data_IF_298541022869
#
_entry.id   IF_298541022869
#
_cell.length_a   1.000
_cell.length_b   1.000
_cell.length_c   1.000
_cell.angle_alpha   90.00
_cell.angle_beta   90.00
_cell.angle_gamma   90.00
#
_symmetry.space_group_name_H-M   'P 1'
#
loop_
_entity.id
_entity.type
_entity.pdbx_description
1 polymer ?
#
# COMPACT_ATOMS: atom_id res chain seq x y z
N UNK A 1 -3.41 -22.44 -3.21
CA UNK A 1 -3.02 -21.58 -4.14
C UNK A 1 -2.29 -20.37 -3.57
N UNK A 2 -0.99 -20.63 -3.75
CA UNK A 2 -0.20 -18.97 -3.26
C UNK A 2 -0.64 -18.35 -4.69
N UNK A 3 -0.90 -17.29 -4.24
CA UNK A 3 -1.07 -16.01 -5.64
C UNK A 3 0.72 -15.98 -5.69
N UNK A 4 0.38 -16.60 -7.08
CA UNK A 4 1.68 -15.80 -8.22
C UNK A 4 1.73 -14.65 -8.64
N UNK A 5 2.72 -13.81 -8.16
CA UNK A 5 2.72 -12.96 -8.50
C UNK A 5 2.79 -13.33 -10.39
N UNK A 6 1.85 -12.11 -10.91
CA UNK A 6 1.65 -12.58 -12.50
C UNK A 6 3.08 -12.50 -13.09
N UNK A 7 3.38 -13.83 -13.54
CA UNK A 7 4.04 -14.30 -14.87
C UNK A 7 3.18 -14.24 -15.35
N UNK A 8 2.59 -13.07 -16.43
CA UNK A 8 1.96 -13.36 -17.84
C UNK A 8 2.72 -12.95 -18.78
N UNK A 9 3.25 -13.24 -19.55
CA UNK A 9 3.85 -12.44 -20.69
C UNK A 9 2.29 -12.55 -21.67
N UNK A 10 2.63 -11.22 -22.11
CA UNK A 10 1.26 -11.07 -23.05
C UNK A 10 1.95 -11.63 -24.18
N UNK A 11 1.21 -12.08 -25.44
CA UNK A 11 1.39 -12.35 -26.70
C UNK A 11 1.87 -11.03 -27.70
N UNK A 12 2.86 -10.92 -28.14
CA UNK A 12 3.36 -10.02 -28.95
C UNK A 12 1.48 -9.40 -29.89
N UNK A 13 1.58 -8.64 -30.27
CA UNK A 13 0.96 -7.66 -31.37
C UNK A 13 1.00 -5.89 -31.36
N UNK A 14 2.34 -5.25 -31.84
CA UNK A 14 2.38 -3.85 -32.64
C UNK A 14 3.07 -3.23 -31.20
N UNK A 15 4.65 -3.17 -31.85
CA UNK A 15 5.55 -2.46 -31.83
C UNK A 15 5.62 -0.85 -32.85
N UNK A 16 4.83 -0.13 -31.52
CA UNK A 16 5.35 1.14 -31.98
C UNK A 16 6.07 2.06 -30.40
N UNK A 17 7.40 1.75 -30.41
CA UNK A 17 8.19 1.97 -29.80
C UNK A 17 8.52 3.59 -30.16
N UNK A 18 7.95 4.65 -29.79
CA UNK A 18 8.31 6.04 -29.72
C UNK A 18 9.70 6.10 -28.49
N UNK A 19 11.13 6.25 -29.05
CA UNK A 19 11.98 6.99 -28.40
C UNK A 19 11.69 8.43 -28.16
N UNK A 20 11.20 8.05 -26.56
CA UNK A 20 11.22 9.34 -26.19
C UNK A 20 12.40 8.96 -24.66
N UNK A 21 13.64 9.52 -25.54
CA UNK A 21 15.06 9.80 -24.58
C UNK A 21 15.47 10.94 -25.56
N UNK A 22 15.08 12.00 -25.62
CA UNK A 22 16.01 13.78 -26.05
C UNK A 22 15.63 14.20 -24.72
N UNK A 23 17.24 14.68 -24.14
CA UNK A 23 17.02 15.64 -22.79
C UNK A 23 16.03 16.72 -23.23
N UNK A 24 15.36 16.69 -22.35
CA UNK A 24 15.10 18.58 -21.57
C UNK A 24 16.46 19.09 -21.46
N UNK A 25 17.16 19.71 -22.29
CA UNK A 25 18.56 19.95 -22.22
C UNK A 25 18.48 21.27 -20.87
N UNK A 26 19.09 21.64 -19.80
CA UNK A 26 19.45 22.11 -18.93
C UNK A 26 19.63 23.55 -18.88
N UNK A 27 19.68 23.45 -20.21
CA UNK A 27 21.06 25.12 -20.63
C UNK A 27 20.18 25.61 -21.49
N UNK A 28 19.11 26.23 -21.74
CA UNK A 28 18.64 27.38 -22.07
C UNK A 28 17.40 28.54 -21.14
N UNK A 29 18.57 29.52 -21.44
CA UNK A 29 17.82 31.12 -20.76
C UNK A 29 16.56 31.20 -20.61
N UNK A 30 16.11 32.00 -19.80
CA UNK A 30 14.74 32.22 -19.30
C UNK A 30 14.19 32.63 -20.37
N UNK A 31 14.02 32.51 -21.43
CA UNK A 31 13.02 33.31 -22.21
C UNK A 31 11.50 33.57 -21.74
N UNK A 32 11.23 34.45 -21.44
CA UNK A 32 9.75 34.33 -21.26
C UNK A 32 8.88 34.54 -22.68
N UNK A 33 8.38 32.50 -22.78
CA UNK A 33 7.21 33.38 -23.85
C UNK A 33 6.20 33.27 -23.55
N UNK A 34 5.61 34.43 -24.50
CA UNK A 34 3.67 34.41 -23.88
C UNK A 34 3.03 33.50 -23.80
N UNK A 35 3.11 32.77 -22.85
CA UNK A 35 2.23 31.58 -22.97
C UNK A 35 0.80 31.55 -23.74
N UNK A 36 0.65 30.82 -24.72
CA UNK A 36 -0.63 30.85 -25.44
C UNK A 36 -1.73 30.75 -24.31
N UNK A 37 -3.02 30.92 -24.52
CA UNK A 37 -4.19 30.41 -23.25
C UNK A 37 -4.91 29.00 -23.41
N UNK A 38 -3.97 27.89 -24.28
CA UNK A 38 -4.32 26.57 -24.40
C UNK A 38 -3.54 25.67 -23.99
N UNK A 39 -2.44 26.21 -22.60
CA UNK A 39 -1.50 24.66 -22.37
C UNK A 39 -2.39 24.43 -20.88
N UNK A 40 -3.73 24.68 -20.86
CA UNK A 40 -4.63 23.25 -19.70
C UNK A 40 -5.56 23.78 -20.38
N UNK A 41 -6.93 22.50 -20.51
CA UNK A 41 -7.68 22.52 -21.13
C UNK A 41 -8.81 22.10 -19.41
N UNK A 42 -9.66 22.62 -19.54
CA UNK A 42 -10.38 22.78 -18.56
C UNK A 42 -12.25 21.75 -18.83
N UNK A 43 -12.72 21.40 -18.45
CA UNK A 43 -14.29 20.85 -18.13
C UNK A 43 -15.30 22.04 -18.42
N UNK A 44 -16.52 21.65 -18.38
CA UNK A 44 -17.70 22.96 -17.98
C UNK A 44 -17.50 23.41 -16.94
N UNK A 45 -17.65 22.62 -15.98
CA UNK A 45 -17.39 22.86 -14.42
C UNK A 45 -15.83 23.73 -13.79
N UNK A 46 -14.76 23.97 -14.90
CA UNK A 46 -13.49 24.58 -14.47
C UNK A 46 -12.66 23.18 -13.76
N UNK A 47 -12.91 21.61 -13.94
CA UNK A 47 -12.02 21.16 -13.18
C UNK A 47 -10.83 20.85 -14.66
N UNK A 48 -9.69 20.26 -14.26
CA UNK A 48 -8.64 20.03 -15.16
C UNK A 48 -8.77 19.07 -15.62
N UNK A 49 -8.79 18.80 -17.00
CA UNK A 49 -9.19 18.01 -18.00
C UNK A 49 -7.27 17.68 -18.27
N UNK A 50 -6.87 18.28 -19.01
CA UNK A 50 -5.55 17.95 -19.87
C UNK A 50 -4.73 18.87 -19.61
N UNK A 51 -3.49 19.08 -19.65
CA UNK A 51 -2.40 20.13 -20.19
C UNK A 51 -0.93 19.59 -19.86
N UNK A 52 0.53 21.20 -20.57
CA UNK A 52 1.72 20.68 -20.54
C UNK A 52 1.91 20.27 -19.32
N UNK A 53 3.26 19.45 -19.26
CA UNK A 53 3.52 19.08 -17.75
C UNK A 53 3.78 20.52 -16.88
N UNK A 54 4.33 21.55 -17.40
CA UNK A 54 5.19 22.85 -17.10
C UNK A 54 3.92 23.35 -16.38
N UNK A 55 2.74 23.78 -17.62
CA UNK A 55 1.42 24.29 -16.76
C UNK A 55 0.85 23.41 -15.50
N UNK A 56 0.49 22.64 -15.97
CA UNK A 56 0.17 21.90 -14.34
C UNK A 56 0.88 21.95 -13.41
N UNK A 57 2.66 21.81 -13.50
CA UNK A 57 3.68 21.93 -12.22
C UNK A 57 2.92 23.41 -11.92
N UNK A 58 2.99 24.63 -12.96
CA UNK A 58 3.11 25.88 -12.93
C UNK A 58 1.43 26.30 -11.57
N UNK A 59 0.77 25.52 -11.97
CA UNK A 59 -0.82 25.85 -11.52
C UNK A 59 -0.87 25.00 -10.26
N UNK A 60 0.59 24.43 -9.48
CA UNK A 60 1.15 23.32 -8.59
C UNK A 60 1.11 24.73 -6.99
N UNK A 61 1.72 25.58 -8.18
CA UNK A 61 2.49 26.49 -7.25
C UNK A 61 1.56 28.12 -6.71
N UNK A 62 1.63 27.82 -5.40
CA UNK A 62 1.02 28.72 -4.97
C UNK A 62 1.62 30.34 -5.03
N UNK A 63 0.33 31.27 -5.36
CA UNK A 63 0.91 32.68 -4.98
C UNK A 63 0.17 33.64 -4.11
N UNK A 64 0.49 34.84 -4.05
CA UNK A 64 -0.11 35.32 -2.91
C UNK A 64 -2.15 34.81 -3.09
N UNK A 65 -2.34 35.38 -4.44
CA UNK A 65 -3.94 34.80 -4.20
C UNK A 65 -4.61 34.35 -5.14
N UNK A 66 -3.95 32.99 -5.26
CA UNK A 66 -4.04 31.80 -5.73
C UNK A 66 -3.06 30.78 -4.76
N UNK A 67 -4.00 29.59 -4.50
CA UNK A 67 -3.75 28.40 -3.99
C UNK A 67 -4.83 27.23 -4.54
N UNK A 68 -3.72 25.89 -4.59
CA UNK A 68 -4.66 24.93 -5.59
C UNK A 68 -5.25 24.33 -4.30
N UNK A 69 -6.38 23.47 -4.75
CA UNK A 69 -7.54 22.35 -3.74
C UNK A 69 -6.53 21.51 -3.49
N UNK A 70 -6.89 20.57 -2.71
CA UNK A 70 -6.05 19.53 -2.04
C UNK A 70 -6.07 18.37 -2.50
N UNK A 71 -7.21 18.05 -3.58
CA UNK A 71 -7.19 17.06 -4.75
C UNK A 71 -6.43 17.32 -5.98
N UNK A 72 -6.33 18.40 -6.43
CA UNK A 72 -5.36 19.22 -7.45
C UNK A 72 -3.72 18.36 -7.11
N UNK A 73 -3.62 19.26 -5.57
CA UNK A 73 -1.65 19.06 -5.40
C UNK A 73 -1.85 17.21 -5.07
N UNK A 74 -2.37 16.53 -4.38
CA UNK A 74 -2.74 15.42 -3.92
C UNK A 74 -2.34 14.39 -5.69
N UNK A 75 -3.44 14.62 -6.66
CA UNK A 75 -3.51 14.17 -7.81
C UNK A 75 -2.53 14.40 -8.64
N UNK A 76 -1.88 15.50 -8.57
CA UNK A 76 -0.92 15.68 -9.20
C UNK A 76 1.15 15.32 -8.83
N UNK A 77 1.02 15.24 -7.49
CA UNK A 77 2.12 15.04 -6.46
C UNK A 77 2.22 13.24 -6.91
N UNK A 78 1.13 12.63 -7.31
CA UNK A 78 0.93 11.15 -7.61
C UNK A 78 1.49 11.08 -8.23
N UNK A 79 1.17 11.81 -9.50
CA UNK A 79 1.61 11.05 -11.03
C UNK A 79 2.46 12.28 -11.41
N UNK A 80 3.06 13.01 -11.16
CA UNK A 80 3.85 13.70 -11.91
C UNK A 80 5.49 13.13 -11.74
N UNK A 81 5.55 12.54 -10.71
CA UNK A 81 7.03 12.05 -10.12
C UNK A 81 7.43 10.90 -10.93
N UNK A 82 6.54 10.36 -12.04
CA UNK A 82 6.94 9.25 -13.60
C UNK A 82 7.30 10.48 -14.75
N UNK A 83 7.35 11.41 -14.62
CA UNK A 83 7.67 12.60 -15.32
C UNK A 83 8.98 13.42 -14.79
N UNK A 84 8.66 13.90 -13.44
CA UNK A 84 9.88 14.96 -12.93
C UNK A 84 9.83 14.37 -11.54
N UNK A 85 11.33 14.21 -11.47
CA UNK A 85 11.78 13.75 -9.78
C UNK A 85 10.75 14.81 -8.88
N UNK A 86 10.64 14.39 -7.59
CA UNK A 86 10.31 15.18 -6.60
C UNK A 86 11.43 15.85 -6.44
N UNK A 87 12.69 15.84 -6.53
CA UNK A 87 13.77 17.30 -5.65
C UNK A 87 13.62 18.27 -6.89
N UNK A 88 13.39 17.64 -8.22
CA UNK A 88 13.11 18.78 -9.27
C UNK A 88 12.25 19.70 -9.38
N UNK A 89 10.56 18.76 -8.79
CA UNK A 89 9.71 19.46 -8.45
C UNK A 89 9.53 20.74 -7.30
N UNK A 90 10.26 20.37 -6.23
CA UNK A 90 10.36 20.93 -5.12
C UNK A 90 11.51 22.33 -5.42
N UNK A 91 12.43 21.75 -6.15
CA UNK A 91 13.17 22.91 -6.45
C UNK A 91 12.64 24.04 -7.38
N UNK A 92 12.00 23.57 -8.33
CA UNK A 92 10.59 25.11 -9.18
C UNK A 92 9.80 25.32 -8.67
N UNK A 93 8.81 24.63 -7.47
CA UNK A 93 8.30 25.71 -6.81
C UNK A 93 8.71 26.24 -5.84
N UNK A 94 10.75 26.23 -5.13
CA UNK A 94 11.49 27.16 -4.20
C UNK A 94 11.92 28.54 -5.62
N UNK A 95 12.03 28.14 -6.56
CA UNK A 95 12.47 28.93 -7.98
C UNK A 95 11.39 30.23 -8.05
N UNK A 96 10.20 29.54 -8.24
CA UNK A 96 9.22 30.16 -8.19
C UNK A 96 8.76 31.34 -7.03
N UNK A 97 8.89 31.01 -6.45
CA UNK A 97 8.59 31.41 -4.87
C UNK A 97 9.80 32.77 -4.57
N UNK A 98 10.84 32.50 -4.90
CA UNK A 98 11.63 33.49 -5.19
C UNK A 98 11.72 34.47 -6.18
N UNK A 99 11.02 34.09 -7.24
CA UNK A 99 10.97 35.09 -8.29
C UNK A 99 9.96 36.08 -8.34
N UNK A 100 8.84 35.47 -7.24
CA UNK A 100 7.12 36.13 -6.86
C UNK A 100 8.06 37.30 -5.90
N UNK A 101 8.70 37.10 -5.07
CA UNK A 101 9.52 37.54 -3.75
C UNK A 101 10.43 38.91 -4.43
N UNK A 102 10.92 38.36 -5.35
CA UNK A 102 11.57 39.51 -5.64
C UNK A 102 11.03 40.35 -6.90
N UNK A 103 10.41 40.03 -7.98
CA UNK A 103 9.29 41.01 -8.48
C UNK A 103 8.10 41.54 -8.31
N UNK A 104 7.87 41.46 -6.96
CA UNK A 104 6.65 42.33 -6.21
C UNK A 104 7.37 43.47 -5.33
N UNK A 105 8.58 43.84 -5.44
CA UNK A 105 9.56 45.04 -4.87
C UNK A 105 8.72 45.42 -3.44
N UNK A 106 9.11 47.02 -2.81
CA UNK A 106 8.93 47.30 -1.93
C UNK A 106 7.17 47.51 -1.87
N UNK A 107 6.45 46.92 -2.61
CA UNK A 107 5.02 47.29 -2.71
C UNK A 107 3.93 45.80 -2.02
N UNK A 108 5.17 44.85 -1.14
CA UNK A 108 4.52 43.86 -0.96
C UNK A 108 4.00 44.02 0.49
N UNK A 109 2.81 44.39 0.65
CA UNK A 109 2.17 44.21 2.03
C UNK A 109 2.36 43.04 3.19
N UNK A 110 2.66 42.79 4.19
CA UNK A 110 2.67 42.48 5.47
C UNK A 110 1.61 41.50 4.95
N UNK A 111 0.36 41.79 5.06
CA UNK A 111 -0.63 40.92 4.78
C UNK A 111 -0.67 40.01 3.47
N UNK A 112 -0.18 40.43 2.43
CA UNK A 112 0.11 39.17 1.41
C UNK A 112 1.27 38.19 1.31
N UNK A 113 2.08 38.73 2.24
CA UNK A 113 3.23 38.23 2.58
C UNK A 113 2.58 36.39 3.20
N UNK A 114 1.87 37.24 4.30
CA UNK A 114 1.10 36.30 5.28
C UNK A 114 0.27 35.44 4.76
N UNK A 115 -0.65 35.69 3.73
CA UNK A 115 -1.46 34.72 2.84
C UNK A 115 -0.44 33.89 1.81
N UNK A 116 0.68 34.57 1.30
CA UNK A 116 1.61 33.57 0.37
C UNK A 116 2.06 32.42 1.18
N UNK A 117 2.23 32.75 2.57
CA UNK A 117 3.19 32.01 3.75
C UNK A 117 2.23 30.69 3.50
N UNK A 118 0.70 30.85 3.78
CA UNK A 118 -0.16 30.21 4.34
C UNK A 118 -0.84 29.15 3.38
N UNK A 119 -0.67 29.76 2.02
CA UNK A 119 -0.68 29.00 1.04
C UNK A 119 0.26 28.38 0.66
N UNK A 120 1.89 28.62 0.48
CA UNK A 120 2.86 27.55 0.12
C UNK A 120 2.92 26.32 1.50
N UNK A 121 2.79 26.82 2.68
CA UNK A 121 2.39 25.94 4.03
C UNK A 121 1.63 24.85 3.96
N UNK A 122 0.30 25.22 3.05
CA UNK A 122 -0.66 24.15 3.05
C UNK A 122 -0.47 23.46 1.63
N UNK A 123 0.47 23.46 0.83
CA UNK A 123 1.12 23.05 -0.17
C UNK A 123 2.39 21.97 0.65
N UNK A 124 3.39 22.46 0.75
CA UNK A 124 4.34 21.84 1.59
C UNK A 124 3.95 20.49 2.72
N UNK A 125 2.59 20.79 3.34
CA UNK A 125 2.03 20.07 4.50
C UNK A 125 0.89 19.04 3.87
N UNK A 126 0.51 19.24 3.06
CA UNK A 126 -0.06 18.28 1.75
C UNK A 126 0.84 17.24 1.49
N UNK A 127 2.25 17.86 0.81
CA UNK A 127 3.41 16.70 0.78
C UNK A 127 3.54 16.03 1.36
N UNK A 128 4.02 16.56 2.56
CA UNK A 128 4.51 15.79 3.67
C UNK A 128 4.11 14.77 4.38
N UNK A 129 2.33 15.34 4.38
CA UNK A 129 1.79 14.40 4.71
C UNK A 129 1.37 13.17 4.13
N UNK A 130 1.22 13.27 3.00
CA UNK A 130 0.69 12.25 2.10
C UNK A 130 2.19 11.09 1.43
N UNK A 131 3.27 11.91 1.10
CA UNK A 131 4.59 11.29 0.82
C UNK A 131 5.66 12.12 1.37
N UNK A 132 5.53 11.22 2.87
CA UNK A 132 6.92 11.48 3.68
C UNK A 132 8.05 11.13 3.09
N UNK A 133 8.18 9.96 2.43
CA UNK A 133 9.37 9.02 1.64
C UNK A 133 9.62 9.76 0.73
N UNK A 134 9.51 10.84 -0.04
CA UNK A 134 10.10 12.13 -0.59
C UNK A 134 11.09 12.79 -0.18
N UNK A 135 10.94 12.73 1.20
CA UNK A 135 11.45 13.38 2.16
C UNK A 135 12.61 12.92 3.37
N UNK A 136 12.90 11.53 2.54
CA UNK A 136 14.34 11.01 3.16
C UNK A 136 15.12 11.09 2.56
N UNK A 137 15.50 11.99 1.56
CA UNK A 137 16.88 12.80 0.86
C UNK A 137 16.73 14.11 1.92
N UNK A 138 18.33 14.35 2.77
CA UNK A 138 18.49 15.59 3.48
C UNK A 138 18.34 16.54 2.50
N UNK A 139 18.50 16.73 1.03
CA UNK A 139 18.52 17.95 0.47
C UNK A 139 17.12 18.39 0.16
N UNK A 140 16.07 17.42 0.16
CA UNK A 140 14.69 17.83 -0.27
C UNK A 140 14.34 18.09 0.98
N UNK A 141 14.71 17.84 2.58
CA UNK A 141 14.35 18.32 3.83
C UNK A 141 14.83 19.89 4.01
N UNK A 142 16.07 19.96 3.54
CA UNK A 142 16.89 21.15 3.37
C UNK A 142 16.05 22.40 2.53
N UNK A 143 15.93 22.09 1.60
CA UNK A 143 14.77 22.68 0.14
C UNK A 143 13.45 23.00 1.11
N UNK A 144 13.04 21.70 1.42
CA UNK A 144 11.88 22.15 2.30
C UNK A 144 11.70 23.52 3.16
N UNK A 145 12.71 23.76 4.42
CA UNK A 145 13.12 24.41 5.57
C UNK A 145 14.10 25.89 4.36
N UNK A 146 14.07 25.94 3.82
CA UNK A 146 14.35 26.90 3.33
C UNK A 146 13.38 27.66 2.53
N UNK A 147 12.35 26.75 1.64
CA UNK A 147 11.60 27.45 0.97
C UNK A 147 9.99 28.11 2.25
N UNK A 148 10.26 27.16 3.44
CA UNK A 148 9.25 27.36 4.57
C UNK A 148 9.84 28.83 5.42
N UNK A 149 11.23 29.00 5.84
CA UNK A 149 12.13 29.80 5.68
C UNK A 149 12.17 31.03 5.33
N UNK A 150 12.42 31.46 4.07
CA UNK A 150 12.18 32.39 3.09
C UNK A 150 10.82 33.27 3.20
N UNK A 151 9.51 32.32 3.37
CA UNK A 151 8.08 32.78 3.39
C UNK A 151 7.80 33.15 4.88
N UNK A 152 8.66 32.61 5.76
CA UNK A 152 7.97 32.94 7.26
C UNK A 152 8.10 34.67 7.38
N UNK A 153 7.14 35.00 7.83
CA UNK A 153 7.14 36.14 8.07
C UNK A 153 7.08 37.21 9.72
N UNK A 154 6.42 36.07 10.28
CA UNK A 154 6.04 36.22 12.00
C UNK A 154 6.58 35.24 12.70
N UNK A 155 6.65 35.03 14.08
CA UNK A 155 7.33 34.02 14.87
C UNK A 155 6.23 32.74 14.81
N UNK A 156 4.66 33.33 14.86
CA UNK A 156 3.78 32.18 14.15
C UNK A 156 4.58 31.23 13.24
N UNK A 157 4.23 32.03 12.28
CA UNK A 157 4.79 30.97 11.02
C UNK A 157 5.97 30.42 11.14
N UNK A 158 7.00 30.83 11.61
CA UNK A 158 8.65 30.16 12.05
C UNK A 158 7.69 29.01 12.82
N UNK A 159 7.29 28.83 14.27
CA UNK A 159 6.56 28.03 14.49
C UNK A 159 5.78 26.73 14.10
N UNK A 160 5.08 27.08 13.35
CA UNK A 160 4.43 26.09 11.97
C UNK A 160 5.26 25.48 11.17
N UNK A 161 6.50 26.30 10.90
CA UNK A 161 7.05 25.45 10.01
C UNK A 161 8.11 24.87 10.79
N UNK A 162 8.92 24.53 11.79
CA UNK A 162 9.44 24.16 13.14
C UNK A 162 8.50 23.00 13.11
N UNK A 163 7.15 22.94 13.69
CA UNK A 163 6.37 21.71 13.93
C UNK A 163 6.45 21.17 12.76
N UNK A 164 6.20 21.42 11.46
CA UNK A 164 5.75 20.48 10.46
C UNK A 164 7.42 20.17 10.02
N UNK A 165 8.01 20.41 10.18
CA UNK A 165 9.43 19.74 9.92
C UNK A 165 9.79 18.70 10.85
N UNK A 166 9.54 19.16 12.57
CA UNK A 166 9.26 17.87 13.48
C UNK A 166 8.38 16.96 13.32
N UNK A 167 7.34 16.71 12.98
CA UNK A 167 5.91 15.92 12.76
C UNK A 167 6.97 15.03 11.33
N UNK A 168 6.86 15.76 10.45
CA UNK A 168 7.96 14.92 8.95
C UNK A 168 8.87 14.28 9.63
N UNK A 169 9.81 14.49 10.75
CA UNK A 169 11.43 13.79 10.94
C UNK A 169 10.45 12.85 12.02
N UNK A 170 9.50 13.08 13.13
CA UNK A 170 9.15 12.14 13.95
C UNK A 170 8.38 11.05 12.73
N UNK A 171 7.42 11.03 11.74
CA UNK A 171 7.35 10.22 10.63
C UNK A 171 8.40 9.46 10.36
N UNK A 172 9.44 10.30 9.69
CA UNK A 172 10.17 9.24 9.62
C UNK A 172 10.82 8.52 10.26
N UNK A 173 11.50 9.04 11.38
CA UNK A 173 11.92 8.08 12.17
C UNK A 173 10.93 6.88 12.77
N UNK A 174 9.78 7.01 12.30
CA UNK A 174 9.03 5.71 12.51
C UNK A 174 8.80 4.81 11.32
N UNK A 175 8.82 5.24 10.39
CA UNK A 175 9.08 4.49 9.28
C UNK A 175 10.26 4.12 9.05
N UNK A 176 11.08 4.30 9.92
CA UNK A 176 12.53 3.64 9.42
C UNK A 176 13.05 2.63 10.65
N UNK A 177 12.32 3.15 11.82
CA UNK A 177 12.00 2.00 12.93
C UNK A 177 11.14 0.70 12.35
N UNK A 178 10.04 0.93 12.05
CA UNK A 178 9.47 0.03 11.55
C UNK A 178 10.33 -0.83 10.56
N UNK A 179 10.63 -0.41 9.60
CA UNK A 179 11.71 -1.02 8.18
C UNK A 179 12.78 -2.07 8.98
N UNK A 180 13.46 -1.71 9.88
CA UNK A 180 14.62 -2.07 10.88
C UNK A 180 13.85 -3.44 11.91
N UNK A 181 12.55 -2.90 12.30
CA UNK A 181 11.88 -4.17 12.75
C UNK A 181 11.77 -5.05 12.49
N UNK A 182 10.86 -4.67 11.03
CA UNK A 182 10.82 -5.90 10.00
C UNK A 182 11.83 -6.73 9.83
N UNK A 183 13.09 -5.94 9.25
CA UNK A 183 14.46 -6.34 8.77
C UNK A 183 15.04 -7.71 9.68
N UNK A 184 14.72 -7.44 10.97
CA UNK A 184 14.77 -8.11 11.87
C UNK A 184 14.05 -9.49 12.33
N UNK A 185 12.74 -9.34 11.80
CA UNK A 185 12.32 -10.58 12.11
C UNK A 185 12.52 -11.54 10.58
N UNK A 186 13.43 -10.87 9.73
CA UNK A 186 13.61 -11.93 8.90
C UNK A 186 14.39 -13.69 9.38
N UNK A 187 14.12 -14.77 8.94
CA UNK A 187 14.29 -16.22 9.51
C UNK A 187 15.22 -16.01 9.44
N UNK A 188 16.58 -15.78 9.01
CA UNK A 188 17.73 -15.92 9.09
C UNK A 188 18.46 -14.99 10.18
N UNK A 189 17.80 -14.45 11.21
CA UNK A 189 18.15 -14.06 12.36
C UNK A 189 17.29 -15.09 13.77
N UNK A 190 16.34 -15.65 13.31
CA UNK A 190 15.85 -16.60 13.99
C UNK A 190 16.64 -18.15 14.84
N UNK A 191 17.39 -17.96 14.54
CA UNK A 191 18.41 -19.63 15.46
C UNK A 191 18.06 -19.36 17.06
N UNK A 192 18.02 -18.22 17.37
CA UNK A 192 17.78 -18.20 19.25
C UNK A 192 16.86 -18.30 19.55
N UNK A 193 15.39 -18.14 19.12
CA UNK A 193 14.43 -18.57 19.67
C UNK A 193 13.35 -19.74 19.51
N UNK A 194 14.30 -20.56 18.77
CA UNK A 194 13.75 -21.94 18.95
C UNK A 194 13.85 -23.15 20.06
N UNK A 195 13.81 -22.13 20.90
CA UNK A 195 14.02 -22.81 22.36
C UNK A 195 12.45 -23.13 23.24
N UNK A 196 11.34 -22.35 22.42
CA UNK A 196 9.87 -22.26 22.99
C UNK A 196 9.38 -24.09 22.28
N UNK A 197 10.28 -24.96 22.98
CA UNK A 197 9.60 -26.65 22.54
C UNK A 197 8.33 -26.38 23.03
N UNK A 198 7.44 -25.84 24.11
CA UNK A 198 6.19 -25.47 24.65
C UNK A 198 5.40 -24.84 24.57
N UNK A 199 5.40 -24.30 22.86
CA UNK A 199 4.27 -23.34 23.41
C UNK A 199 3.16 -24.52 22.71
N UNK A 200 2.05 -24.48 23.25
CA UNK A 200 0.49 -24.76 23.22
C UNK A 200 0.11 -23.97 21.81
N UNK A 201 -0.57 -24.63 20.61
CA UNK A 201 -1.07 -24.69 19.63
C UNK A 201 -1.64 -23.21 19.33
N UNK A 202 -2.03 -22.19 18.69
CA UNK A 202 -2.47 -20.60 18.26
C UNK A 202 -4.31 -21.05 19.46
N UNK A 203 -4.60 -21.88 19.18
CA UNK A 203 -5.52 -22.78 19.74
C UNK A 203 -5.53 -22.27 20.82
N UNK A 204 -5.14 -22.89 21.37
CA UNK A 204 -4.55 -22.77 23.28
C UNK A 204 -4.33 -21.04 23.76
N UNK A 205 -3.63 -20.84 22.99
CA UNK A 205 -3.15 -19.36 23.23
C UNK A 205 -4.06 -18.05 23.34
N UNK A 206 -5.09 -18.51 22.31
CA UNK A 206 -5.97 -17.56 22.05
C UNK A 206 -7.49 -18.92 21.92
N UNK A 207 -7.85 -18.92 22.89
CA UNK A 207 -9.24 -19.80 22.26
C UNK A 207 -10.37 -18.96 21.89
N UNK A 208 -10.61 -17.85 21.94
CA UNK A 208 -11.24 -16.88 21.16
C UNK A 208 -10.92 -16.62 19.57
N UNK A 209 -11.67 -16.74 19.12
CA UNK A 209 -12.02 -16.47 17.70
C UNK A 209 -12.21 -15.19 17.31
N UNK A 210 -12.63 -14.17 18.14
CA UNK A 210 -13.07 -12.89 17.74
C UNK A 210 -11.32 -12.25 18.50
N UNK A 211 -11.18 -12.72 19.55
CA UNK A 211 -9.88 -12.01 19.76
C UNK A 211 -8.57 -12.63 19.20
N UNK A 212 -8.68 -13.17 18.21
CA UNK A 212 -7.78 -13.43 17.26
C UNK A 212 -8.11 -12.91 16.58
N UNK A 213 -9.13 -12.11 15.47
CA UNK A 213 -9.41 -11.57 14.93
C UNK A 213 -9.22 -10.02 15.25
N UNK A 214 -9.32 -9.93 16.26
CA UNK A 214 -8.98 -8.56 16.69
C UNK A 214 -6.99 -8.17 16.29
N UNK A 215 -6.61 -9.58 17.00
CA UNK A 215 -4.90 -9.27 16.96
C UNK A 215 -4.26 -9.34 15.26
N UNK A 216 -4.53 -10.06 14.48
CA UNK A 216 -5.12 -10.00 13.41
C UNK A 216 -5.00 -8.76 12.77
N UNK A 217 -5.98 -8.07 12.69
CA UNK A 217 -6.28 -7.09 12.08
C UNK A 217 -5.36 -5.82 12.79
N UNK A 218 -4.97 -5.84 14.10
CA UNK A 218 -3.76 -4.80 14.34
C UNK A 218 -2.65 -5.51 13.49
N UNK A 219 -1.98 -6.54 13.39
CA UNK A 219 -1.26 -6.39 12.60
C UNK A 219 -1.06 -5.76 11.51
N UNK A 220 -2.26 -5.73 10.62
CA UNK A 220 -2.62 -5.75 9.54
C UNK A 220 -2.80 -4.01 9.70
N UNK A 221 -3.16 -3.57 9.92
CA UNK A 221 -3.38 -2.17 10.25
C UNK A 221 -1.69 -1.49 10.40
N UNK A 222 -0.93 -1.96 11.21
CA UNK A 222 0.22 -2.03 10.90
C UNK A 222 0.99 -1.81 10.12
N UNK A 223 1.36 -3.26 9.29
CA UNK A 223 1.62 -2.82 7.95
C UNK A 223 1.06 -2.04 7.02
N UNK A 224 -0.23 -1.72 6.55
CA UNK A 224 -1.05 -1.44 5.87
C UNK A 224 -0.57 -0.01 6.23
N UNK A 225 -0.37 0.45 6.83
CA UNK A 225 -0.05 2.32 7.13
C UNK A 225 1.04 2.73 7.09
N UNK A 226 1.87 1.82 6.84
CA UNK A 226 3.71 1.84 6.40
C UNK A 226 3.91 1.49 4.70
N UNK A 227 2.74 1.43 4.08
CA UNK A 227 2.71 1.39 2.61
C UNK A 227 2.24 2.90 2.26
N UNK A 228 3.27 3.44 1.65
CA UNK A 228 3.43 4.70 1.21
C UNK A 228 2.81 5.11 -0.28
N UNK A 229 1.64 5.92 -0.67
CA UNK A 229 1.15 6.08 -2.27
C UNK A 229 2.52 5.80 -3.30
N UNK A 230 3.38 6.48 -2.84
CA UNK A 230 4.19 6.61 -4.00
C UNK A 230 4.88 5.38 -3.74
N UNK A 231 5.08 4.46 -2.84
CA UNK A 231 5.78 3.18 -3.26
C UNK A 231 4.41 2.20 -4.39
N UNK A 232 3.51 2.21 -3.63
CA UNK A 232 2.27 1.91 -5.05
C UNK A 232 2.78 2.09 -6.49
N UNK A 233 2.69 3.46 -6.97
CA UNK A 233 3.22 4.09 -7.80
C UNK A 233 4.39 3.22 -8.22
N UNK A 234 5.13 3.60 -8.07
CA UNK A 234 6.57 2.84 -8.18
C UNK A 234 6.79 1.24 -8.82
N UNK A 235 6.14 0.69 -7.46
CA UNK A 235 5.57 -0.97 -7.64
C UNK A 235 4.58 -1.24 -9.43
N UNK A 236 3.77 -0.42 -9.94
CA UNK A 236 3.00 -0.46 -10.47
C UNK A 236 3.72 -0.01 -11.83
N UNK A 237 5.22 1.17 -12.10
CA UNK A 237 6.21 0.75 -12.56
C UNK A 237 7.03 0.35 -13.07
N UNK A 238 7.24 -0.34 -11.99
CA UNK A 238 8.55 -1.79 -12.35
C UNK A 238 8.37 -2.26 -13.43
N UNK A 239 7.27 -3.20 -13.37
CA UNK A 239 6.83 -3.81 -14.08
C UNK A 239 6.44 -3.59 -15.42
N UNK A 240 6.59 -2.27 -15.79
CA UNK A 240 7.02 -1.41 -17.39
C UNK A 240 8.38 -1.52 -17.62
N UNK A 241 9.08 -1.21 -16.56
CA UNK A 241 10.25 -1.00 -16.56
C UNK A 241 11.70 -1.75 -16.58
N UNK A 242 11.34 -2.73 -17.23
CA UNK A 242 12.50 -3.62 -18.00
C UNK A 242 12.86 -3.09 -19.21
N UNK A 243 11.91 -1.99 -19.84
CA UNK A 243 11.73 -1.43 -20.74
C UNK A 243 12.64 -0.19 -20.95
N UNK A 244 12.63 0.24 -19.67
CA UNK A 244 12.95 2.04 -19.88
C UNK A 244 13.61 1.75 -18.53
N UNK A 245 15.35 1.38 -18.82
CA UNK A 245 16.02 1.17 -17.53
C UNK A 245 16.70 2.89 -17.87
N UNK A 246 16.97 3.37 -16.94
CA UNK A 246 17.51 4.08 -16.02
C UNK A 246 17.02 5.54 -15.15
N UNK A 247 15.88 5.37 -14.72
CA UNK A 247 15.24 6.51 -13.71
C UNK A 247 15.56 5.76 -12.54
N UNK A 248 15.23 5.05 -12.21
CA UNK A 248 15.20 3.87 -10.60
C UNK A 248 16.46 3.63 -9.78
N UNK A 249 17.45 4.21 -10.33
CA UNK A 249 18.89 4.03 -9.82
C UNK A 249 19.07 5.05 -8.63
N UNK A 250 17.95 6.09 -8.31
CA UNK A 250 18.14 7.32 -7.12
C UNK A 250 17.74 7.22 -5.75
N UNK A 251 16.17 5.88 -5.96
CA UNK A 251 15.99 5.45 -4.96
C UNK A 251 16.29 3.93 -4.42
N UNK A 252 17.39 3.93 -3.46
CA UNK A 252 18.17 2.90 -2.42
C UNK A 252 16.41 2.06 -1.69
N UNK A 253 15.63 1.44 -2.83
CA UNK A 253 14.50 0.90 -2.42
C UNK A 253 15.15 -0.63 -2.65
N UNK A 254 15.77 -1.46 -1.62
CA UNK A 254 15.50 -2.50 -1.91
C UNK A 254 14.23 -3.16 -2.12
N UNK A 255 14.67 -4.55 -2.96
CA UNK A 255 13.44 -5.30 -3.56
C UNK A 255 12.53 -5.79 -2.68
N UNK A 256 12.53 -5.29 -1.54
CA UNK A 256 11.94 -5.91 -0.25
C UNK A 256 10.82 -4.33 0.26
N UNK A 257 10.40 -3.64 -0.45
CA UNK A 257 9.62 -2.59 0.25
C UNK A 257 8.70 -2.66 1.25
N UNK A 258 8.23 -1.86 1.64
CA UNK A 258 6.90 -2.59 2.58
C UNK A 258 5.50 -3.50 2.15
N UNK A 259 5.41 -2.87 0.38
CA UNK A 259 4.49 -4.25 0.09
C UNK A 259 5.15 -5.37 -0.03
N UNK A 260 6.22 -5.52 -0.42
CA UNK A 260 6.98 -6.87 -0.17
C UNK A 260 6.61 -7.55 1.22
N UNK A 261 6.80 -6.74 2.16
CA UNK A 261 6.69 -7.13 3.29
C UNK A 261 5.27 -7.72 4.03
N UNK A 262 4.40 -6.73 3.17
CA UNK A 262 3.09 -7.17 3.34
C UNK A 262 2.56 -8.24 2.75
N UNK A 263 3.10 -8.36 1.29
CA UNK A 263 2.77 -9.97 0.87
C UNK A 263 3.34 -11.11 1.72
N UNK A 264 4.59 -10.97 2.12
CA UNK A 264 5.19 -12.02 2.95
C UNK A 264 4.70 -12.04 4.01
N UNK A 265 3.80 -11.59 5.03
CA UNK A 265 2.68 -11.51 5.74
C UNK A 265 1.53 -12.07 5.14
N UNK A 266 0.89 -12.23 4.36
CA UNK A 266 0.19 -12.82 4.15
C UNK A 266 -0.22 -14.10 3.37
N UNK A 267 1.47 -14.25 3.38
CA UNK A 267 1.94 -16.07 2.55
C UNK A 267 2.10 -16.66 3.42
N UNK A 268 2.83 -16.06 4.94
CA UNK A 268 3.14 -16.24 6.32
C UNK A 268 1.92 -16.54 7.09
N UNK A 269 0.69 -16.36 7.17
CA UNK A 269 -0.75 -16.37 7.77
C UNK A 269 -1.23 -17.53 7.34
N UNK A 270 -0.84 -17.59 5.66
CA UNK A 270 -1.50 -18.85 5.14
C UNK A 270 -0.89 -20.41 5.46
N UNK A 271 0.23 -20.01 5.45
CA UNK A 271 1.19 -21.01 5.66
C UNK A 271 1.11 -21.43 7.20
N UNK A 272 0.98 -20.65 8.07
CA UNK A 272 0.69 -20.40 9.63
C UNK A 272 -0.57 -21.55 9.71
N UNK A 273 -1.60 -21.10 9.02
CA UNK A 273 -2.72 -21.75 9.48
C UNK A 273 -2.78 -23.28 9.12
N UNK A 274 -2.27 -23.60 8.05
CA UNK A 274 -1.93 -24.91 7.91
C UNK A 274 -1.02 -25.67 8.78
N UNK A 275 0.20 -25.04 9.13
CA UNK A 275 0.75 -25.51 9.94
C UNK A 275 0.52 -26.14 11.58
N UNK A 276 -0.57 -24.97 11.68
CA UNK A 276 -0.87 -25.18 13.13
C UNK A 276 -2.49 -26.64 12.93
N UNK A 277 -2.61 -26.21 11.75
CA UNK A 277 -3.33 -28.33 11.90
C UNK A 277 -2.88 -29.40 11.60
N UNK A 278 -1.34 -29.42 11.18
CA UNK A 278 -0.43 -30.03 10.37
C UNK A 278 0.18 -30.59 11.49
N UNK A 279 0.22 -29.63 12.80
CA UNK A 279 1.32 -30.50 13.71
C UNK A 279 0.02 -31.30 14.71
N UNK A 280 -0.97 -31.37 14.28
CA UNK A 280 -1.72 -32.70 15.35
C UNK A 280 -1.52 -33.59 14.52
N UNK A 281 -1.37 -34.48 15.14
CA UNK A 281 -1.49 -36.47 14.44
C UNK A 281 -3.05 -36.82 14.59
N UNK A 282 -3.54 -36.34 15.85
CA UNK A 282 -4.81 -36.68 16.11
C UNK A 282 -5.96 -36.48 15.69
N UNK A 283 -6.89 -36.72 14.65
CA UNK A 283 -7.54 -36.28 13.83
C UNK A 283 -8.67 -35.30 14.48
N UNK A 284 -9.06 -35.89 15.84
CA UNK A 284 -9.89 -35.05 16.94
C UNK A 284 -9.71 -33.52 16.82
N UNK A 285 -8.49 -33.20 17.16
CA UNK A 285 -7.40 -32.35 17.32
C UNK A 285 -7.54 -31.35 15.88
N UNK A 286 -7.31 -31.80 15.12
CA UNK A 286 -7.64 -30.82 13.31
C UNK A 286 -8.41 -30.50 13.13
N UNK A 287 -10.14 -31.30 13.18
CA UNK A 287 -10.92 -30.74 13.09
C UNK A 287 -11.27 -29.16 14.09
N UNK A 288 -11.10 -29.47 15.31
CA UNK A 288 -11.19 -28.03 16.08
C UNK A 288 -10.18 -26.74 15.49
N UNK A 289 -9.49 -27.56 14.96
CA UNK A 289 -8.43 -26.50 14.23
C UNK A 289 -9.09 -25.64 13.49
N UNK A 290 -9.30 -26.79 12.79
CA UNK A 290 -10.19 -26.26 11.20
C UNK A 290 -11.31 -25.61 11.07
N UNK A 291 -12.70 -25.87 12.51
CA UNK A 291 -13.26 -25.17 12.69
C UNK A 291 -13.03 -23.73 13.15
N UNK A 292 -12.41 -23.73 14.16
CA UNK A 292 -11.94 -22.56 14.91
C UNK A 292 -10.82 -21.50 13.49
N UNK A 293 -10.42 -21.85 12.86
CA UNK A 293 -10.07 -20.55 11.83
C UNK A 293 -11.13 -20.65 11.00
N UNK A 294 -12.36 -21.43 10.60
CA UNK A 294 -13.03 -20.69 10.01
C UNK A 294 -14.23 -19.50 10.96
N UNK A 295 -14.48 -20.09 12.11
CA UNK A 295 -14.76 -18.79 12.94
C UNK A 295 -13.90 -17.85 13.05
N UNK A 296 -12.42 -17.83 13.18
CA UNK A 296 -11.86 -16.75 13.39
C UNK A 296 -12.08 -15.70 11.58
N UNK A 297 -11.85 -16.78 10.69
CA UNK A 297 -12.10 -16.31 9.38
C UNK A 297 -13.70 -15.15 9.24
N UNK A 298 -14.57 -15.74 10.04
CA UNK A 298 -16.03 -15.02 10.13
C UNK A 298 -15.82 -13.66 10.91
N UNK A 299 -15.12 -13.99 12.05
CA UNK A 299 -14.76 -12.69 12.70
C UNK A 299 -14.03 -11.62 11.93
N UNK A 300 -12.92 -11.87 11.44
CA UNK A 300 -12.26 -10.94 10.41
C UNK A 300 -13.50 -10.44 9.12
N UNK A 301 -14.49 -11.03 8.84
CA UNK A 301 -15.81 -9.92 7.97
C UNK A 301 -16.00 -9.25 9.04
N UNK A 302 -16.46 -9.51 10.05
CA UNK A 302 -17.41 -9.10 10.92
C UNK A 302 -16.72 -7.67 11.46
N UNK A 303 -14.89 -7.71 11.69
CA UNK A 303 -14.35 -6.89 11.45
C UNK A 303 -13.89 -5.78 10.24
N UNK A 304 -14.30 -6.28 9.40
CA UNK A 304 -13.86 -5.55 7.77
C UNK A 304 -12.57 -5.89 7.57
N UNK A 305 -11.55 -7.03 8.25
CA UNK A 305 -10.57 -7.55 8.19
C UNK A 305 -10.73 -8.61 6.82
N UNK A 306 -10.71 -8.01 5.29
CA UNK A 306 -10.66 -9.31 4.66
C UNK A 306 -9.55 -9.70 3.91
N UNK A 307 -8.14 -9.10 4.19
CA UNK A 307 -6.54 -9.97 3.95
C UNK A 307 -7.39 -11.10 4.18
N UNK A 308 -7.22 -11.05 5.92
CA UNK A 308 -7.09 -11.98 6.66
C UNK A 308 -7.75 -13.23 6.41
N UNK A 309 -8.89 -12.65 6.05
CA UNK A 309 -10.13 -13.53 5.78
C UNK A 309 -9.57 -14.47 4.31
N UNK A 310 -8.75 -13.59 3.65
CA UNK A 310 -8.50 -14.57 1.74
C UNK A 310 -7.12 -15.50 2.63
N UNK A 311 -6.27 -15.03 3.86
CA UNK A 311 -4.70 -15.84 3.88
C UNK A 311 -5.30 -17.13 4.76
N UNK A 312 -6.35 -17.17 5.55
CA UNK A 312 -6.94 -18.16 6.12
C UNK A 312 -7.38 -18.98 5.28
N UNK A 313 -8.85 -18.72 4.48
CA UNK A 313 -9.17 -19.34 3.71
C UNK A 313 -8.26 -19.98 2.31
N UNK A 314 -7.33 -18.95 2.01
CA UNK A 314 -6.42 -19.71 1.44
C UNK A 314 -5.51 -21.07 2.19
N UNK A 315 -4.59 -20.92 3.29
CA UNK A 315 -4.56 -21.74 4.36
C UNK A 315 -5.56 -23.05 4.25
N UNK A 316 -6.37 -22.88 4.45
CA UNK A 316 -7.37 -24.04 4.59
C UNK A 316 -7.71 -24.76 2.93
N UNK A 317 -7.16 -24.31 1.88
CA UNK A 317 -7.58 -24.81 0.77
C UNK A 317 -6.08 -25.21 -0.18
N UNK A 318 -4.84 -24.52 0.77
CA UNK A 318 -3.77 -25.80 0.24
C UNK A 318 -3.69 -26.85 0.10
N UNK A 319 -3.09 -27.72 -1.03
CA UNK A 319 -3.06 -29.09 -0.77
C UNK A 319 -2.71 -29.88 0.06
N UNK A 320 -1.97 -29.74 1.22
CA UNK A 320 -1.49 -30.34 2.23
C UNK A 320 -2.73 -30.91 2.95
N UNK A 321 -4.09 -29.92 2.99
CA UNK A 321 -4.56 -29.47 4.14
C UNK A 321 -6.27 -30.06 3.46
N UNK A 322 -6.13 -29.50 1.82
CA UNK A 322 -7.83 -30.52 1.60
C UNK A 322 -7.55 -31.53 0.76
N UNK A 323 -6.41 -32.18 0.69
CA UNK A 323 -6.29 -33.72 1.06
C UNK A 323 -7.21 -34.85 2.20
N UNK A 324 -7.21 -33.72 2.99
CA UNK A 324 -7.23 -34.75 4.59
C UNK A 324 -8.93 -34.91 4.52
N UNK A 325 -9.32 -35.52 3.68
CA UNK A 325 -10.64 -36.16 3.45
C UNK A 325 -11.09 -36.63 4.49
N UNK A 326 -10.83 -37.96 5.33
CA UNK A 326 -11.00 -38.18 6.63
C UNK A 326 -11.51 -37.24 7.75
N UNK A 327 -10.50 -36.35 7.83
CA UNK A 327 -10.56 -34.99 8.81
C UNK A 327 -11.76 -33.99 8.41
N UNK A 328 -11.89 -33.79 6.72
CA UNK A 328 -12.94 -33.03 6.17
C UNK A 328 -14.44 -33.22 6.45
N UNK A 329 -14.34 -34.63 6.47
CA UNK A 329 -15.68 -35.48 6.93
C UNK A 329 -16.58 -35.36 8.05
N UNK A 330 -15.63 -34.62 8.71
CA UNK A 330 -16.36 -34.51 10.32
C UNK A 330 -16.49 -32.85 10.73
N UNK A 331 -16.13 -32.39 10.04
CA UNK A 331 -15.96 -30.61 9.95
C UNK A 331 -17.17 -30.43 9.63
N UNK A 332 -18.08 -29.42 10.33
CA UNK A 332 -18.76 -28.47 9.66
C UNK A 332 -18.49 -27.37 8.73
N UNK A 333 -19.16 -27.87 7.64
CA UNK A 333 -19.03 -26.56 6.06
C UNK A 333 -19.06 -25.88 6.53
N UNK A 334 -20.88 -25.57 7.25
CA UNK A 334 -21.68 -24.48 6.70
C UNK A 334 -21.24 -23.61 6.68
N UNK A 335 -20.57 -22.42 7.35
CA UNK A 335 -19.85 -21.54 7.47
C UNK A 335 -18.78 -21.14 6.81
N UNK A 336 -18.10 -22.49 6.12
CA UNK A 336 -17.03 -22.09 4.98
C UNK A 336 -17.79 -22.38 3.66
N UNK A 337 -18.54 -22.73 3.52
CA UNK A 337 -19.23 -22.89 2.13
C UNK A 337 -19.86 -20.89 2.07
N UNK A 338 -20.22 -20.72 3.10
CA UNK A 338 -20.82 -19.09 3.22
C UNK A 338 -19.38 -18.19 2.79
N UNK A 339 -18.61 -18.34 3.70
CA UNK A 339 -17.25 -17.73 3.04
C UNK A 339 -16.42 -18.28 1.86
N UNK A 340 -16.63 -19.20 1.28
CA UNK A 340 -16.58 -19.86 -0.01
C UNK A 340 -17.08 -18.71 -1.23
N UNK A 341 -18.01 -18.79 -1.01
CA UNK A 341 -19.25 -18.19 -1.62
C UNK A 341 -18.41 -16.55 -1.82
N UNK A 342 -18.49 -15.73 -0.47
CA UNK A 342 -18.13 -14.69 -0.69
C UNK A 342 -17.12 -13.95 -1.25
N UNK A 343 -16.25 -14.95 -1.45
CA UNK A 343 -14.50 -14.91 -1.33
C UNK A 343 -14.59 -15.26 -3.15
N UNK A 344 -15.22 -15.99 -3.65
CA UNK A 344 -15.71 -16.55 -5.06
C UNK A 344 -14.32 -15.52 -5.92
N UNK A 345 -13.53 -16.13 -6.51
CA UNK A 345 -12.66 -15.40 -7.65
C UNK A 345 -13.49 -15.68 -9.19
N UNK A 346 -14.37 -16.32 -9.09
CA UNK A 346 -15.17 -16.24 -10.23
C UNK A 346 -15.59 -14.44 -10.69
N UNK A 347 -16.10 -14.26 -12.02
CA UNK A 347 -16.36 -13.26 -12.72
C UNK A 347 -15.32 -12.12 -11.63
N UNK A 348 -14.65 -11.99 -11.47
CA UNK A 348 -13.60 -11.43 -11.52
C UNK A 348 -14.07 -10.59 -9.56
N UNK A 349 -14.05 -11.68 -8.99
CA UNK A 349 -14.22 -11.39 -7.42
C UNK A 349 -15.62 -10.94 -7.39
N UNK A 350 -16.82 -10.92 -8.50
CA UNK A 350 -18.20 -9.73 -7.52
C UNK A 350 -18.12 -10.29 -6.62
N UNK A 351 -18.96 -11.29 -5.73
CA UNK A 351 -19.20 -11.61 -4.99
C UNK A 351 -18.69 -10.95 -3.37
N UNK A 352 -16.97 -11.08 -3.45
CA UNK A 352 -16.37 -10.31 -2.59
C UNK A 352 -16.59 -8.69 -2.98
N UNK A 353 -16.62 -8.30 -3.89
CA UNK A 353 -16.16 -6.82 -4.27
C UNK A 353 -18.06 -6.59 -3.76
N UNK A 354 -19.23 -7.06 -4.13
CA UNK A 354 -20.44 -6.95 -3.16
C UNK A 354 -19.93 -7.14 -1.52
N UNK A 355 -19.66 -7.70 -1.16
CA UNK A 355 -19.32 -7.80 0.32
C UNK A 355 -18.38 -6.48 0.85
N UNK A 356 -17.59 -6.50 -0.18
CA UNK A 356 -16.22 -5.33 0.15
C UNK A 356 -17.51 -3.67 0.19
N UNK A 357 -17.91 -3.74 -0.68
CA UNK A 357 -18.83 -2.37 -0.93
C UNK A 357 -19.74 -2.24 0.06
N UNK A 358 -20.67 -3.20 0.37
CA UNK A 358 -21.31 -3.60 1.67
C UNK A 358 -20.82 -2.91 3.07
N UNK A 359 -19.51 -3.53 2.98
CA UNK A 359 -18.69 -2.90 4.81
C UNK A 359 -18.36 -1.79 4.07
N UNK A 360 -18.31 -0.81 2.79
CA UNK A 360 -17.55 0.39 3.11
C UNK A 360 -18.75 1.16 3.36
N UNK A 361 -19.78 1.15 2.76
CA UNK A 361 -21.20 2.04 3.12
C UNK A 361 -21.60 1.81 4.75
N UNK A 362 -21.57 0.61 5.16
CA UNK A 362 -21.38 0.32 7.09
C UNK A 362 -20.81 0.95 7.50
N UNK A 363 -19.48 1.56 7.28
CA UNK A 363 -17.91 2.29 7.61
C UNK A 363 -18.58 3.63 7.79
N UNK A 364 -19.04 4.09 6.68
CA UNK A 364 -19.43 5.55 6.39
C UNK A 364 -20.38 6.10 7.53
N UNK A 365 -21.32 5.30 7.82
CA UNK A 365 -22.78 5.22 8.96
C UNK A 365 -21.83 5.14 10.43
N UNK A 366 -21.05 4.48 10.57
CA UNK A 366 -20.43 4.33 12.03
C UNK A 366 -20.30 5.28 13.18
N UNK A 367 -20.49 4.52 14.19
CA UNK A 367 -20.20 5.49 15.22
C UNK A 367 -18.77 5.20 16.05
N UNK A 368 -18.42 4.21 15.75
CA UNK A 368 -17.24 4.13 16.40
C UNK A 368 -16.25 3.39 15.69
N UNK A 369 -14.94 3.39 16.68
CA UNK A 369 -13.34 3.33 15.83
C UNK A 369 -13.43 1.13 15.13
N UNK A 370 -14.14 0.95 15.93
CA UNK A 370 -14.29 -0.70 15.14
C UNK A 370 -14.56 -0.98 13.97
N UNK A 371 -16.20 -0.08 13.65
CA UNK A 371 -17.10 -0.53 12.67
C UNK A 371 -16.43 0.48 11.72
N UNK A 372 -15.48 1.39 11.33
CA UNK A 372 -14.64 1.97 10.81
C UNK A 372 -13.39 1.31 10.26
N UNK A 373 -13.25 0.18 10.13
CA UNK A 373 -11.82 -0.80 9.78
C UNK A 373 -12.42 -1.10 8.42
N UNK A 374 -11.66 -0.84 7.87
CA UNK A 374 -11.86 -1.88 6.37
C UNK A 374 -10.84 -2.48 5.93
N UNK A 375 -10.12 -3.23 5.69
CA UNK A 375 -8.88 -3.81 5.16
C UNK A 375 -9.21 -4.88 3.94
N UNK A 376 -8.90 -4.09 2.86
CA UNK A 376 -9.34 -5.21 1.29
C UNK A 376 -8.57 -5.94 1.25
N UNK A 377 -8.99 -7.00 0.60
CA UNK A 377 -8.01 -7.95 0.20
C UNK A 377 -6.76 -7.07 -0.84
N UNK A 378 -5.90 -6.83 -0.61
CA UNK A 378 -4.64 -6.07 -0.99
C UNK A 378 -3.98 -6.73 -2.73
N UNK A 379 -4.15 -7.93 -2.61
CA UNK A 379 -3.80 -8.20 -4.18
C UNK A 379 -4.67 -8.23 -5.31
N UNK A 380 -5.87 -7.93 -4.67
CA UNK A 380 -7.19 -7.78 -5.38
C UNK A 380 -7.14 -5.93 -5.95
N UNK A 381 -7.03 -5.44 -4.84
CA UNK A 381 -6.89 -4.13 -4.73
C UNK A 381 -5.35 -3.50 -5.88
N UNK A 382 -4.57 -4.12 -5.29
CA UNK A 382 -3.48 -3.78 -6.15
C UNK A 382 -3.29 -4.31 -7.92
N UNK A 383 -3.91 -5.26 -8.10
CA UNK A 383 -4.52 -5.44 -9.15
C UNK A 383 -5.25 -4.70 -9.94
N UNK A 384 -6.21 -4.01 -9.44
CA UNK A 384 -7.52 -3.01 -9.68
C UNK A 384 -6.49 -2.06 -10.02
N UNK A 385 -5.35 -1.18 -9.29
CA UNK A 385 -4.57 -0.12 -9.38
C UNK A 385 -3.84 -0.52 -10.71
N UNK A 386 -3.05 -1.30 -10.69
CA UNK A 386 -2.73 -1.65 -12.00
C UNK A 386 -3.29 -1.92 -13.05
N UNK A 387 -4.39 -2.18 -13.25
CA UNK A 387 -5.19 -2.08 -13.94
C UNK A 387 -5.90 -0.59 -14.71
N UNK A 388 -5.99 -0.38 -14.01
CA UNK A 388 -6.77 1.41 -14.10
C UNK A 388 -5.49 2.32 -14.72
N UNK A 389 -4.34 2.06 -13.57
CA UNK A 389 -2.67 2.80 -13.86
C UNK A 389 -2.61 2.20 -16.06
N UNK A 390 -2.34 0.98 -16.29
CA UNK A 390 -2.58 0.68 -17.45
C UNK A 390 -3.36 0.68 -18.80
N UNK A 391 -4.50 1.46 -18.24
CA UNK A 391 -6.14 1.59 -19.05
C UNK A 391 -5.76 3.35 -19.05
N UNK A 392 -4.92 4.00 -18.45
CA UNK A 392 -5.12 5.41 -18.40
C UNK A 392 -4.11 5.49 -19.29
N UNK A 393 -4.65 6.63 -20.56
CA UNK A 393 -3.98 7.46 -21.50
C UNK A 393 -3.53 8.50 -20.66
N UNK A 394 -1.78 8.53 -20.37
CA UNK A 394 -1.34 9.55 -19.25
C UNK A 394 -0.97 10.59 -20.16
N UNK A 395 -0.45 10.44 -21.57
CA UNK A 395 -0.32 11.44 -22.10
C UNK A 395 -0.61 11.32 -23.73
N UNK A 396 -1.56 12.63 -24.35
CA UNK A 396 -2.10 12.79 -25.38
C UNK A 396 -1.73 12.50 -26.44
N UNK A 397 -2.33 12.75 -27.80
CA UNK A 397 -1.37 13.09 -28.75
C UNK A 397 -0.61 14.28 -29.01
N UNK A 398 -1.21 15.59 -28.47
CA UNK A 398 -1.17 16.73 -28.08
C UNK A 398 0.04 17.38 -27.66
N UNK A 399 0.85 15.77 -26.58
CA UNK A 399 1.67 16.11 -25.91
C UNK A 399 1.20 16.40 -24.19
N UNK A 400 0.03 16.65 -24.08
CA UNK A 400 -0.38 16.93 -22.69
C UNK A 400 -0.41 15.96 -21.99
N UNK A 401 -0.47 15.77 -20.70
CA UNK A 401 -0.74 15.23 -19.82
C UNK A 401 -2.12 14.96 -19.40
N UNK A 402 -2.71 14.01 -19.31
CA UNK A 402 -4.01 13.30 -19.39
C UNK A 402 -4.63 13.58 -17.92
N UNK A 403 -4.86 14.82 -16.86
CA UNK A 403 -5.08 15.01 -16.05
C UNK A 403 -6.19 14.40 -15.26
N UNK A 404 -7.44 14.27 -16.08
CA UNK A 404 -8.61 13.02 -15.87
C UNK A 404 -8.48 12.24 -15.83
N UNK A 405 -7.36 11.43 -16.30
CA UNK A 405 -7.09 9.78 -15.98
C UNK A 405 -5.89 9.83 -14.53
N UNK A 406 -5.21 10.65 -14.15
CA UNK A 406 -4.68 10.99 -13.03
C UNK A 406 -5.40 11.38 -12.17
N UNK A 407 -6.75 11.86 -11.98
CA UNK A 407 -7.70 12.07 -10.99
C UNK A 407 -8.39 11.30 -10.71
N UNK A 408 -8.84 10.13 -11.47
CA UNK A 408 -9.49 8.73 -11.57
C UNK A 408 -8.67 7.96 -10.46
N UNK A 409 -7.54 7.77 -10.96
CA UNK A 409 -6.04 6.97 -10.35
C UNK A 409 -5.52 7.19 -8.80
N UNK A 410 -6.56 8.95 -8.46
CA UNK A 410 -6.17 9.39 -7.21
C UNK A 410 -6.82 9.33 -6.82
N UNK A 411 -8.54 9.16 -7.07
CA UNK A 411 -9.39 8.75 -5.69
C UNK A 411 -9.22 7.18 -5.24
N UNK A 412 -9.37 6.56 -6.15
CA UNK A 412 -8.59 5.09 -5.93
C UNK A 412 -7.64 5.07 -4.56
N UNK A 413 -6.38 5.76 -4.92
CA UNK A 413 -5.44 5.97 -3.78
C UNK A 413 -6.03 6.59 -2.18
N UNK A 414 -7.09 7.53 -2.81
CA UNK A 414 -7.68 8.37 -1.30
C UNK A 414 -8.24 7.46 -0.84
N UNK A 415 -9.01 6.52 -1.13
CA UNK A 415 -9.92 5.78 -0.27
C UNK A 415 -9.33 4.40 0.28
N UNK A 416 -7.52 4.18 -0.60
CA UNK A 416 -6.58 3.24 -0.01
C UNK A 416 -6.19 4.25 1.23
N UNK A 417 -5.96 5.56 1.39
CA UNK A 417 -5.34 5.98 2.45
C UNK A 417 -6.18 6.28 3.53
N UNK A 418 -7.67 6.80 3.06
CA UNK A 418 -8.38 6.54 4.47
C UNK A 418 -8.54 5.22 5.28
N UNK A 419 -8.38 3.84 4.71
CA UNK A 419 -8.43 2.87 4.94
C UNK A 419 -6.92 2.25 6.02
N UNK A 420 -5.98 2.75 5.45
CA UNK A 420 -4.35 2.31 5.98
C UNK A 420 -4.28 3.58 7.17
N UNK A 421 -5.00 4.73 7.31
CA UNK A 421 -4.71 5.13 8.27
C UNK A 421 -5.55 5.76 9.95
N UNK A 422 -6.58 4.52 9.60
CA UNK A 422 -7.59 4.48 10.88
C UNK A 422 -6.42 3.20 11.86
N UNK A 423 -6.74 4.06 13.06
CA UNK A 423 -6.03 3.45 14.33
C UNK A 423 -6.89 1.90 14.56
N UNK A 424 -5.94 0.79 15.17
CA UNK A 424 -6.87 -0.18 15.65
C UNK A 424 -7.28 0.57 17.26
N UNK A 425 -8.28 0.06 17.59
CA UNK A 425 -9.05 0.57 18.81
C UNK A 425 -9.32 -0.84 19.49
N UNK A 426 -8.63 -2.28 19.07
CA UNK A 426 -8.73 -3.26 20.35
C UNK A 426 -7.60 -3.06 21.08
N UNK A 427 -7.44 -3.75 22.24
CA UNK A 427 -6.74 -4.09 23.15
C UNK A 427 -5.52 -5.43 22.35
N UNK A 428 -4.04 -4.85 22.73
CA UNK A 428 -2.94 -6.07 22.35
C UNK A 428 -2.79 -6.61 23.32
N UNK A 429 -2.71 -7.98 22.85
CA UNK A 429 -2.51 -8.79 23.20
C UNK A 429 -0.59 -9.77 22.72
N UNK A 430 0.08 -8.94 23.38
CA UNK A 430 1.79 -9.07 23.28
C UNK A 430 2.12 -10.89 23.07
N UNK A 431 1.37 -11.72 23.66
CA UNK A 431 1.77 -13.09 23.46
C UNK A 431 1.04 -13.61 22.12
N UNK A 432 0.05 -13.30 22.13
CA UNK A 432 -0.54 -13.73 20.52
C UNK A 432 0.12 -13.06 19.77
N UNK A 433 0.40 -11.85 19.48
CA UNK A 433 1.04 -10.97 18.16
C UNK A 433 2.57 -11.60 18.48
N UNK A 434 3.07 -11.77 19.29
CA UNK A 434 4.46 -12.68 19.27
C UNK A 434 4.46 -13.48 18.54
N UNK A 435 3.60 -14.63 18.79
CA UNK A 435 3.53 -15.95 18.84
C UNK A 435 3.30 -15.61 16.80
N UNK A 436 2.18 -14.68 16.43
CA UNK A 436 2.04 -15.06 15.06
C UNK A 436 3.32 -14.30 14.49
N UNK A 437 3.86 -13.58 14.83
CA UNK A 437 5.05 -12.87 14.38
C UNK A 437 6.04 -14.23 13.89
N UNK A 438 6.37 -14.70 14.84
CA UNK A 438 7.87 -14.97 15.11
C UNK A 438 7.12 -16.75 14.98
N UNK A 439 6.06 -17.26 15.38
CA UNK A 439 5.77 -18.98 14.93
C UNK A 439 6.29 -19.68 13.93
N UNK A 440 7.06 -20.53 14.24
CA UNK A 440 8.09 -20.80 13.14
C UNK A 440 6.96 -22.10 12.10
N UNK A 441 6.85 -21.56 11.25
CA UNK A 441 5.76 -22.59 9.60
C UNK A 441 6.76 -23.56 9.22
N UNK A 442 6.03 -24.60 8.72
CA UNK A 442 6.72 -25.42 7.75
C UNK A 442 6.75 -25.32 6.43
N UNK A 443 7.87 -25.84 5.83
CA UNK A 443 7.86 -25.74 4.16
C UNK A 443 6.76 -26.63 3.93
N UNK A 444 7.00 -25.88 2.86
CA UNK A 444 5.83 -26.22 1.54
C UNK A 444 6.23 -27.99 1.38
N UNK A 445 7.49 -28.87 1.52
CA UNK A 445 7.56 -29.83 1.39
C UNK A 445 6.92 -30.46 2.49
N UNK A 446 7.49 -29.96 3.80
CA UNK A 446 7.24 -30.25 5.43
C UNK A 446 5.80 -30.75 5.45
N UNK A 447 4.97 -29.58 4.91
CA UNK A 447 3.55 -29.74 5.72
C UNK A 447 2.56 -30.69 4.19
N UNK A 448 3.29 -31.12 3.26
CA UNK A 448 2.68 -32.46 2.38
C UNK A 448 3.30 -33.74 2.85
N UNK A 449 4.56 -33.55 3.82
CA UNK A 449 5.14 -34.94 4.04
C UNK A 449 4.28 -35.09 5.80
N UNK A 450 3.92 -34.33 6.39
CA UNK A 450 3.16 -33.74 7.76
C UNK A 450 1.84 -34.48 6.92
N UNK A 451 1.21 -34.03 6.25
CA UNK A 451 -0.01 -34.20 5.57
C UNK A 451 -0.67 -35.76 5.21
N UNK A 452 0.93 -36.37 4.73
CA UNK A 452 0.80 -37.47 4.38
C UNK A 452 0.94 -38.97 5.50
N UNK A 453 1.70 -38.19 6.81
CA UNK A 453 1.59 -38.90 8.13
C UNK A 453 0.53 -38.71 8.54
N UNK A 454 -0.55 -38.01 8.72
CA UNK A 454 -1.75 -37.33 9.12
C UNK A 454 -2.75 -38.52 8.78
N UNK A 455 -3.01 -38.27 7.29
CA UNK A 455 -3.65 -39.39 6.58
C UNK A 455 -2.98 -40.00 5.35
N UNK A 456 -2.39 -41.22 5.51
CA UNK A 456 -1.83 -42.15 4.47
C UNK A 456 -2.35 -41.73 3.08
N UNK A 457 -1.80 -41.52 2.07
CA UNK A 457 -1.51 -41.68 0.60
C UNK A 457 -2.67 -42.61 0.10
N UNK A 458 -3.90 -42.10 -0.75
CA UNK A 458 -4.84 -43.99 -1.49
C UNK A 458 -4.42 -43.69 -2.18
N UNK A 459 -3.87 -42.47 -3.13
CA UNK A 459 -3.74 -43.20 -4.65
C UNK A 459 -2.27 -43.46 -5.20
N UNK A 460 -2.30 -43.62 -6.30
CA UNK A 460 -0.48 -44.07 -6.75
C UNK A 460 0.52 -42.91 -6.63
N UNK A 461 -0.04 -41.83 -7.86
CA UNK A 461 0.49 -40.77 -7.94
C UNK A 461 0.80 -40.09 -6.40
N UNK A 462 0.11 -39.99 -5.18
CA UNK A 462 0.35 -39.58 -4.12
C UNK A 462 1.52 -40.59 -3.45
N UNK A 463 1.33 -41.73 -3.42
CA UNK A 463 2.60 -42.42 -2.86
C UNK A 463 3.72 -42.13 -3.51
N UNK A 464 3.45 -42.07 -4.86
CA UNK A 464 4.97 -41.61 -5.20
C UNK A 464 5.69 -40.66 -4.65
N UNK A 465 4.83 -39.67 -4.77
CA UNK A 465 5.03 -38.07 -4.27
C UNK A 465 5.67 -38.54 -2.63
N UNK A 466 5.36 -39.25 -2.25
CA UNK A 466 5.20 -39.27 -0.92
C UNK A 466 6.72 -39.86 -0.78
N UNK A 467 6.98 -40.79 -1.54
CA UNK A 467 8.20 -41.65 -1.64
C UNK A 467 9.70 -40.37 -1.77
N UNK A 468 9.18 -39.68 -2.88
CA UNK A 468 10.22 -37.95 -2.68
C UNK A 468 10.82 -37.61 -1.54
N UNK A 469 9.67 -36.86 -1.22
CA UNK A 469 9.67 -36.34 0.23
C UNK A 469 10.54 -36.98 1.81
N UNK A 470 10.60 -38.31 1.24
CA UNK A 470 10.94 -39.24 2.15
C UNK A 470 12.97 -39.24 2.13
#
# INVERSE_FOLDING_TARGET
MIVPLYNGHPTNENNNTIELTKGLDCDSAVGYHTFQQNDIVYDEDGAVISGSAEALIRRLIPTRDYCPDRSYIFTLLLNIRTFVAPSELLHKVLQHCMFEQNATGENFTKEGRTRMFANIFKLCSEWAQNMPYDFRDDSMRQRLGELLGMCSVDERSKLLTERLLADLQHTLNRLDRYERAIANLSPNNNEKLTQSENLNGLCELCPNPSELAQQLTQIELERLCMIGPDEIVYSLLKDNLDTIGKVASHSGASTSGNIGHYVTWFNQLTVLVASEILRHSKKQYRVRVIEYFIDVAKECINVGNFNSVMAIVAGLSLPPIARLKKTWLRVDKSKLQILQHQLDPSANFTSYRATLKAAIWRSEGAKNDAEMIIIPFFGLLLKDMFLLHNRCIRLLPNGHLNFASFAQFGEQMINFISWKTRRCPFKRNSSVLQYLLLASTFTESDLMKMSYECEMADQSSEREHYKKLK
#
